data_IF_677883019491
#
_entry.id   IF_677883019491
#
_cell.length_a   1.000
_cell.length_b   1.000
_cell.length_c   1.000
_cell.angle_alpha   90.00
_cell.angle_beta   90.00
_cell.angle_gamma   90.00
#
_symmetry.space_group_name_H-M   'P 1'
#
loop_
_entity.id
_entity.type
_entity.pdbx_description
1 polymer ?
#
# COMPACT_ATOMS: atom_id res chain seq x y z
N UNK A 1 14.42 -21.94 13.57
CA UNK A 1 14.09 -22.67 12.04
C UNK A 1 14.62 -21.35 11.33
N UNK A 2 16.24 -21.56 10.68
CA UNK A 2 16.87 -20.74 9.91
C UNK A 2 16.60 -19.67 8.84
N UNK A 3 16.71 -18.67 9.06
CA UNK A 3 16.30 -18.08 7.79
C UNK A 3 17.01 -18.18 6.55
N UNK A 4 16.39 -18.89 5.82
CA UNK A 4 17.09 -19.26 4.36
C UNK A 4 17.27 -18.06 3.49
N UNK A 5 16.64 -16.83 3.39
CA UNK A 5 16.72 -15.80 2.55
C UNK A 5 18.14 -14.34 2.83
N UNK A 6 18.95 -15.39 3.40
CA UNK A 6 20.86 -14.34 3.38
C UNK A 6 20.96 -14.43 1.72
N UNK A 7 20.21 -14.06 0.68
CA UNK A 7 20.49 -14.68 -0.63
C UNK A 7 20.80 -13.15 -1.09
N UNK A 8 22.68 -12.51 -0.92
CA UNK A 8 23.05 -11.54 -1.93
C UNK A 8 22.28 -10.70 -2.00
N UNK A 9 21.37 -9.84 -1.86
CA UNK A 9 20.47 -8.60 -2.38
C UNK A 9 20.21 -7.96 -0.63
N UNK A 10 20.54 -8.49 0.42
CA UNK A 10 19.99 -7.40 1.56
C UNK A 10 18.22 -8.32 1.82
N UNK A 11 18.19 -7.92 3.53
CA UNK A 11 16.98 -8.55 3.81
C UNK A 11 15.57 -7.33 3.73
N UNK A 12 14.77 -7.88 3.82
CA UNK A 12 13.62 -7.06 3.39
C UNK A 12 13.50 -5.99 4.34
N UNK A 13 13.21 -4.77 3.95
CA UNK A 13 12.82 -3.66 4.83
C UNK A 13 11.47 -3.68 4.56
N UNK A 14 10.93 -2.64 6.28
CA UNK A 14 10.07 -2.20 5.85
C UNK A 14 9.70 -0.69 5.14
N UNK A 15 8.57 -0.71 4.24
CA UNK A 15 8.21 0.57 3.48
C UNK A 15 7.52 1.69 3.89
N UNK A 16 6.81 2.93 3.60
CA UNK A 16 6.05 3.63 3.92
C UNK A 16 5.70 4.31 2.47
N UNK A 17 4.54 4.62 2.48
CA UNK A 17 4.04 5.59 1.05
C UNK A 17 4.97 7.19 1.34
N UNK A 18 5.51 7.55 0.37
CA UNK A 18 5.57 8.86 -0.07
C UNK A 18 5.67 9.25 -1.03
N UNK A 19 4.96 10.42 -1.59
CA UNK A 19 4.51 11.39 -2.49
C UNK A 19 5.96 11.21 -3.36
N UNK A 20 6.76 12.20 -2.99
CA UNK A 20 8.10 12.40 -3.24
C UNK A 20 8.91 11.54 -2.07
N UNK A 21 10.29 11.62 -2.93
CA UNK A 21 11.98 10.88 -2.41
C UNK A 21 12.07 12.00 -1.08
N UNK A 22 11.10 12.68 -0.87
CA UNK A 22 11.93 13.60 0.85
C UNK A 22 11.83 13.22 1.97
N UNK A 23 12.89 13.45 2.71
CA UNK A 23 12.94 12.72 4.15
C UNK A 23 12.03 12.98 5.11
N UNK A 24 11.17 12.27 5.49
CA UNK A 24 9.89 12.21 6.26
C UNK A 24 10.31 13.52 7.34
N UNK A 25 9.59 13.65 7.86
CA UNK A 25 9.44 14.39 9.41
C UNK A 25 9.65 13.68 10.52
N UNK A 26 9.07 12.16 10.84
CA UNK A 26 9.26 11.53 11.88
C UNK A 26 9.46 10.27 11.09
N UNK A 27 10.34 9.32 11.82
CA UNK A 27 10.71 7.90 12.21
C UNK A 27 9.60 6.88 12.07
N UNK A 28 9.30 5.80 11.81
CA UNK A 28 8.51 4.72 12.30
C UNK A 28 8.03 4.64 13.48
N UNK A 29 9.01 5.23 14.33
CA UNK A 29 9.06 5.54 15.73
C UNK A 29 8.55 6.46 16.51
N UNK A 30 7.94 7.53 15.53
CA UNK A 30 7.83 8.93 15.71
C UNK A 30 8.78 9.67 16.42
N UNK A 31 10.15 9.29 16.41
CA UNK A 31 10.96 10.21 16.32
C UNK A 31 11.00 11.20 15.11
N UNK A 32 11.26 12.61 15.91
CA UNK A 32 11.47 13.90 14.59
C UNK A 32 12.70 13.57 14.21
N UNK A 33 12.94 13.53 12.90
CA UNK A 33 14.33 13.27 12.53
C UNK A 33 15.26 14.59 11.82
N UNK A 34 15.12 16.04 12.66
CA UNK A 34 15.70 16.71 12.40
C UNK A 34 16.54 16.68 14.01
N UNK A 35 15.85 15.98 14.56
CA UNK A 35 16.41 16.04 15.76
C UNK A 35 17.31 14.73 16.11
N UNK A 36 16.32 13.47 15.82
CA UNK A 36 17.69 12.04 15.61
C UNK A 36 18.40 11.94 14.83
N UNK A 37 18.48 12.69 13.91
CA UNK A 37 19.60 12.62 12.66
C UNK A 37 18.61 11.33 11.47
N UNK A 38 18.91 12.03 10.24
CA UNK A 38 18.63 11.18 9.21
C UNK A 38 19.49 11.00 8.37
N UNK A 39 19.43 9.83 7.55
CA UNK A 39 20.66 9.48 6.85
C UNK A 39 19.82 8.91 5.31
N UNK A 40 19.53 9.06 4.04
CA UNK A 40 19.13 8.54 2.93
C UNK A 40 20.53 8.07 2.56
N UNK A 41 19.99 6.12 1.95
CA UNK A 41 20.86 5.58 0.92
C UNK A 41 19.79 4.69 0.23
N UNK A 42 20.23 3.43 -0.74
CA UNK A 42 19.44 3.13 -1.66
C UNK A 42 19.63 1.54 -1.03
N UNK A 43 18.21 0.86 -1.40
CA UNK A 43 18.17 -0.21 -1.17
C UNK A 43 17.98 -1.06 -2.16
N UNK A 44 19.11 -1.98 -2.84
CA UNK A 44 19.04 -2.29 -4.38
C UNK A 44 18.39 -3.02 -4.20
N UNK A 45 17.61 -4.01 -3.51
CA UNK A 45 16.13 -4.81 -3.75
C UNK A 45 15.03 -4.49 -3.30
N UNK A 46 15.07 -3.42 -3.44
CA UNK A 46 13.55 -2.57 -3.82
C UNK A 46 13.40 -1.76 -4.28
N UNK A 47 15.01 -1.53 -5.06
CA UNK A 47 15.37 -0.23 -6.28
C UNK A 47 14.49 0.90 -5.36
N UNK A 48 14.48 1.05 -4.35
CA UNK A 48 14.07 2.37 -3.53
C UNK A 48 14.99 3.36 -2.87
N UNK A 49 14.77 4.57 -2.57
CA UNK A 49 15.44 5.23 -1.16
C UNK A 49 14.87 4.41 0.32
N UNK A 50 16.17 4.57 0.90
CA UNK A 50 16.24 3.75 2.25
C UNK A 50 16.14 5.38 3.10
N UNK A 51 15.57 5.11 4.06
CA UNK A 51 15.59 6.26 5.00
C UNK A 51 16.29 5.47 6.55
N UNK A 52 16.73 5.79 7.27
CA UNK A 52 17.68 5.06 8.67
C UNK A 52 16.95 6.51 9.68
N UNK A 53 16.55 6.55 10.45
CA UNK A 53 16.76 6.94 11.95
C UNK A 53 17.91 6.93 13.06
N UNK A 54 18.81 7.93 12.59
CA UNK A 54 19.66 8.09 13.87
C UNK A 54 19.99 7.55 15.24
N UNK A 55 19.02 8.04 15.86
CA UNK A 55 18.73 7.13 17.63
C UNK A 55 18.25 5.89 16.84
N UNK A 56 17.55 5.44 16.25
CA UNK A 56 16.67 3.78 15.93
C UNK A 56 17.92 3.07 15.60
N UNK A 57 18.83 3.67 14.76
CA UNK A 57 19.69 2.85 14.65
C UNK A 57 21.00 2.77 15.41
N UNK A 58 21.38 3.65 16.65
CA UNK A 58 22.41 3.53 17.48
C UNK A 58 21.12 2.91 18.69
N UNK A 59 20.40 2.33 19.02
CA UNK A 59 19.64 1.86 19.42
C UNK A 59 19.43 0.20 18.78
N UNK A 60 19.64 -0.15 17.74
CA UNK A 60 20.09 -1.32 16.90
C UNK A 60 18.60 -1.78 17.05
N UNK A 61 17.30 -0.93 16.78
CA UNK A 61 15.94 -1.52 16.25
C UNK A 61 16.16 -1.63 15.11
N UNK A 62 15.08 -2.67 14.69
CA UNK A 62 15.00 -3.20 13.57
C UNK A 62 14.23 -2.51 12.74
N UNK A 63 13.13 -1.42 13.46
CA UNK A 63 12.63 -0.49 12.37
C UNK A 63 13.42 0.74 12.30
N UNK A 64 14.59 1.18 12.38
CA UNK A 64 15.64 2.32 12.33
C UNK A 64 15.68 2.30 10.80
N UNK A 65 15.36 1.58 9.60
CA UNK A 65 15.29 1.72 7.88
C UNK A 65 14.12 1.48 7.96
N UNK A 66 14.07 2.22 6.89
CA UNK A 66 13.07 1.89 5.92
C UNK A 66 12.80 1.85 4.32
N UNK A 67 12.46 1.56 3.47
CA UNK A 67 12.07 2.26 2.25
C UNK A 67 10.80 3.30 1.60
N UNK A 68 10.78 4.15 1.26
CA UNK A 68 10.16 5.03 0.39
C UNK A 68 9.65 5.02 -0.75
N UNK A 69 8.34 4.42 -0.74
CA UNK A 69 7.14 4.02 -2.27
C UNK A 69 6.36 5.23 -2.53
N UNK A 70 6.50 5.78 -3.62
CA UNK A 70 5.41 6.24 -4.42
C UNK A 70 4.36 5.57 -4.91
N UNK A 71 2.86 6.12 -4.77
CA UNK A 71 2.01 4.78 -4.31
C UNK A 71 1.62 5.67 -5.73
N UNK A 72 1.93 6.86 -6.09
CA UNK A 72 1.15 6.83 -7.95
C UNK A 72 2.10 6.35 -8.58
N UNK A 73 2.86 5.99 -8.41
CA UNK A 73 4.24 5.20 -9.29
C UNK A 73 3.49 4.06 -9.75
N UNK A 74 2.39 3.25 -10.71
CA UNK A 74 1.89 2.54 -11.08
C UNK A 74 2.27 1.77 -11.80
N UNK A 75 2.69 0.72 -12.81
CA UNK A 75 2.25 0.10 -13.86
C UNK A 75 1.30 -0.38 -14.66
N UNK A 76 1.09 -1.28 -15.50
CA UNK A 76 0.25 -2.26 -16.23
C UNK A 76 1.24 -3.36 -15.82
N UNK A 77 0.29 -4.29 -16.10
CA UNK A 77 1.03 -5.87 -16.01
C UNK A 77 1.63 -5.91 -17.18
N UNK A 78 1.70 -5.59 -18.26
CA UNK A 78 2.34 -5.54 -19.45
C UNK A 78 3.98 -4.77 -19.20
N UNK A 79 3.91 -3.52 -18.38
CA UNK A 79 5.05 -2.55 -18.34
C UNK A 79 5.67 -2.72 -16.91
N UNK A 80 5.17 -3.29 -15.97
CA UNK A 80 5.96 -3.37 -14.73
C UNK A 80 7.71 -4.08 -14.79
N UNK A 81 8.41 -3.47 -14.38
CA UNK A 81 9.60 -3.80 -13.81
C UNK A 81 9.98 -5.32 -13.50
N UNK A 82 10.69 -6.10 -13.55
CA UNK A 82 10.42 -7.53 -12.64
C UNK A 82 11.64 -7.76 -11.62
N UNK A 83 12.23 -6.34 -11.52
CA UNK A 83 13.13 -6.40 -10.07
C UNK A 83 12.65 -4.96 -9.60
N UNK A 84 13.22 -5.04 -7.90
CA UNK A 84 12.68 -3.86 -7.10
C UNK A 84 11.38 -4.52 -6.59
N UNK A 85 10.76 -3.39 -6.09
CA UNK A 85 9.28 -3.12 -5.59
C UNK A 85 8.65 -2.44 -6.21
N UNK A 86 7.56 -3.06 -6.77
CA UNK A 86 6.91 -2.27 -7.61
C UNK A 86 5.28 -2.40 -7.62
N UNK A 87 4.37 -1.47 -8.22
CA UNK A 87 3.08 -1.47 -7.74
C UNK A 87 2.61 -1.89 -9.36
N UNK A 88 1.85 -2.82 -9.50
CA UNK A 88 0.78 -3.20 -10.81
C UNK A 88 -0.43 -2.71 -10.41
N UNK A 89 -1.21 -2.08 -11.59
CA UNK A 89 -2.57 -2.36 -12.02
C UNK A 89 -2.85 -3.30 -12.84
N UNK A 90 -4.24 -3.73 -12.10
CA UNK A 90 -4.67 -4.70 -12.99
C UNK A 90 -6.37 -4.02 -13.67
N UNK A 91 -6.68 -3.65 -14.35
CA UNK A 91 -8.05 -2.58 -14.85
C UNK A 91 -8.84 -3.84 -14.30
N UNK A 92 -10.26 -3.09 -14.06
CA UNK A 92 -11.53 -4.25 -14.20
C UNK A 92 -12.00 -4.62 -15.58
N UNK A 93 -12.79 -5.35 -15.42
CA UNK A 93 -12.75 -5.79 -16.94
C UNK A 93 -14.21 -5.12 -17.56
N UNK A 94 -14.96 -4.80 -16.36
CA UNK A 94 -16.13 -3.24 -16.96
C UNK A 94 -15.85 -2.12 -16.16
N UNK A 95 -16.28 -1.23 -16.51
CA UNK A 95 -16.57 -0.02 -15.56
C UNK A 95 -17.22 -0.18 -14.40
N UNK A 96 -16.59 1.12 -13.47
CA UNK A 96 -16.79 0.62 -12.00
C UNK A 96 -17.11 -0.76 -11.40
N UNK A 97 -16.26 -1.75 -12.18
CA UNK A 97 -15.73 -3.30 -11.68
C UNK A 97 -15.13 -3.36 -10.49
N UNK A 98 -14.46 -3.93 -9.96
CA UNK A 98 -13.26 -4.53 -8.76
C UNK A 98 -12.52 -4.60 -10.11
N UNK A 99 -11.34 -3.87 -9.98
CA UNK A 99 -9.63 -3.84 -10.30
C UNK A 99 -9.31 -4.21 -8.84
N UNK A 100 -7.71 -5.02 -9.25
CA UNK A 100 -6.27 -4.80 -8.52
C UNK A 100 -4.95 -4.09 -8.77
N UNK A 101 -4.81 -3.76 -7.26
CA UNK A 101 -3.30 -3.38 -7.22
C UNK A 101 -2.80 -4.31 -6.77
N UNK A 102 -1.45 -4.65 -7.06
CA UNK A 102 -0.63 -5.66 -6.45
C UNK A 102 0.94 -5.27 -6.36
N UNK A 103 1.02 -5.52 -5.32
CA UNK A 103 2.89 -5.29 -4.65
C UNK A 103 3.65 -6.39 -5.28
N UNK A 104 4.48 -6.13 -6.06
CA UNK A 104 5.56 -7.05 -6.48
C UNK A 104 6.94 -6.54 -5.98
N UNK A 105 7.61 -7.71 -5.37
CA UNK A 105 8.69 -7.48 -5.64
C UNK A 105 9.87 -8.56 -6.42
N UNK A 106 10.46 -8.24 -7.05
CA UNK A 106 11.38 -9.06 -8.25
C UNK A 106 10.20 -10.08 -8.80
N UNK A 107 9.19 -9.21 -9.22
CA UNK A 107 8.10 -9.92 -10.06
C UNK A 107 7.00 -10.88 -9.22
N UNK A 108 7.58 -10.96 -7.99
CA UNK A 108 6.52 -12.23 -7.46
C UNK A 108 5.58 -10.85 -7.11
N UNK A 109 4.53 -11.33 -6.93
CA UNK A 109 3.07 -10.44 -6.36
C UNK A 109 3.31 -11.26 -4.98
N UNK A 110 3.55 -10.20 -3.96
CA UNK A 110 3.19 -10.14 -2.25
C UNK A 110 1.97 -9.91 -1.53
N UNK A 111 1.41 -9.01 -2.33
CA UNK A 111 0.41 -8.35 -1.54
C UNK A 111 -0.44 -7.77 -2.65
N UNK A 112 -1.70 -7.61 -2.03
CA UNK A 112 -2.46 -7.01 -2.95
C UNK A 112 -4.22 -6.24 -2.73
N UNK A 113 -4.45 -5.10 -3.08
CA UNK A 113 -5.78 -4.58 -2.89
C UNK A 113 -6.27 -4.90 -3.94
N UNK A 114 -7.78 -5.01 -3.60
CA UNK A 114 -9.33 -5.37 -4.58
C UNK A 114 -9.86 -3.71 -4.51
N UNK A 115 -10.20 -3.19 -5.61
CA UNK A 115 -10.98 -1.76 -5.50
C UNK A 115 -11.87 -1.17 -6.59
N UNK A 116 -12.84 -0.82 -6.22
CA UNK A 116 -13.58 -0.44 -7.31
C UNK A 116 -14.18 1.24 -7.35
N UNK A 117 -13.55 1.60 -8.67
CA UNK A 117 -13.67 3.31 -8.70
C UNK A 117 -14.84 3.64 -9.84
N UNK A 118 -15.68 4.34 -9.24
CA UNK A 118 -16.68 4.89 -10.13
C UNK A 118 -16.45 6.39 -10.61
N UNK A 119 -16.49 6.73 -11.63
CA UNK A 119 -15.80 8.11 -12.14
C UNK A 119 -16.87 8.97 -12.08
N UNK A 120 -18.06 8.57 -12.59
CA UNK A 120 -19.32 9.54 -12.63
C UNK A 120 -19.92 9.73 -10.98
N UNK A 121 -20.00 8.95 -10.62
CA UNK A 121 -20.52 9.09 -9.08
C UNK A 121 -19.38 9.40 -8.34
N UNK A 122 -18.58 9.09 -8.55
CA UNK A 122 -16.91 9.75 -7.40
C UNK A 122 -17.42 8.82 -6.08
N UNK A 123 -17.55 7.92 -6.67
CA UNK A 123 -17.32 6.61 -5.20
C UNK A 123 -16.05 5.78 -5.52
N UNK A 124 -15.56 5.50 -4.46
CA UNK A 124 -14.11 4.66 -4.49
C UNK A 124 -14.74 3.10 -2.82
N UNK A 125 -14.55 2.45 -3.43
CA UNK A 125 -14.71 1.25 -2.38
C UNK A 125 -13.65 -0.01 -2.49
N UNK A 126 -13.07 -0.05 -1.34
CA UNK A 126 -11.91 -1.04 -0.97
C UNK A 126 -12.65 -2.26 -0.45
N UNK A 127 -12.70 -3.50 -1.22
CA UNK A 127 -13.01 -4.63 -1.02
C UNK A 127 -12.16 -5.73 -0.04
N UNK A 128 -11.14 -6.01 -0.55
CA UNK A 128 -9.99 -6.79 0.31
C UNK A 128 -8.40 -5.82 0.09
N UNK A 129 -7.82 -6.05 1.26
CA UNK A 129 -6.13 -5.49 1.44
C UNK A 129 -5.67 -7.10 1.71
N UNK A 130 -4.73 -7.63 1.42
CA UNK A 130 -4.04 -8.83 0.90
C UNK A 130 -2.33 -8.72 1.40
N UNK A 131 -2.25 -9.65 2.09
CA UNK A 131 -0.63 -10.03 2.10
C UNK A 131 -0.70 -11.19 2.72
N UNK A 132 0.92 -11.83 2.11
CA UNK A 132 1.18 -12.96 2.13
C UNK A 132 1.70 -13.13 3.96
N UNK A 133 1.44 -14.09 4.76
CA UNK A 133 1.80 -14.13 5.88
C UNK A 133 3.27 -13.71 6.14
N UNK A 134 4.29 -14.56 5.47
CA UNK A 134 5.68 -14.05 5.50
C UNK A 134 6.30 -12.58 5.24
N UNK A 135 5.39 -12.05 4.76
CA UNK A 135 5.47 -10.33 4.08
C UNK A 135 4.78 -9.25 5.20
N UNK A 136 3.95 -9.87 6.09
CA UNK A 136 3.08 -8.95 6.74
C UNK A 136 4.26 -8.19 8.16
N UNK A 137 3.71 -7.23 8.35
CA UNK A 137 3.81 -5.85 9.17
C UNK A 137 5.39 -5.63 8.37
N UNK A 138 5.45 -5.33 6.81
CA UNK A 138 6.10 -4.72 6.43
C UNK A 138 6.06 -3.30 5.83
N UNK A 139 4.57 -2.99 6.04
CA UNK A 139 3.74 -1.91 5.35
C UNK A 139 3.13 -1.33 4.28
N UNK A 140 3.62 -3.07 3.14
CA UNK A 140 2.94 -3.52 1.94
C UNK A 140 1.62 -3.04 1.77
N UNK A 141 0.13 -3.77 2.30
CA UNK A 141 -1.12 -3.28 2.81
C UNK A 141 -1.63 -1.31 3.05
N UNK A 142 -0.41 -0.77 3.67
CA UNK A 142 -0.38 0.91 3.61
C UNK A 142 0.11 1.35 2.75
N UNK A 143 1.11 1.01 1.77
CA UNK A 143 1.26 1.57 0.43
C UNK A 143 0.13 1.32 -0.30
N UNK A 144 -0.61 0.08 -0.46
CA UNK A 144 -1.45 -0.29 -1.01
C UNK A 144 -2.80 0.48 -1.29
N UNK A 145 -3.32 0.88 0.20
CA UNK A 145 -4.28 2.06 0.60
C UNK A 145 -3.61 2.99 -0.16
N UNK A 146 -2.78 3.67 0.38
CA UNK A 146 -2.58 4.84 -0.42
C UNK A 146 -2.28 5.24 -1.65
N UNK A 147 -2.06 3.92 -2.84
CA UNK A 147 -2.11 3.41 -3.95
C UNK A 147 -3.43 3.75 -4.25
N UNK A 148 -4.50 2.93 -4.22
CA UNK A 148 -5.79 3.29 -4.38
C UNK A 148 -6.43 4.48 -4.12
N UNK A 149 -5.81 5.46 -2.99
CA UNK A 149 -6.19 6.85 -2.93
C UNK A 149 -5.41 7.53 -4.33
N UNK A 150 -4.37 7.11 -4.76
CA UNK A 150 -4.24 7.55 -5.93
C UNK A 150 -4.89 7.48 -6.97
N UNK A 151 -5.88 6.85 -7.27
CA UNK A 151 -6.79 6.54 -8.20
C UNK A 151 -7.97 7.32 -8.59
N UNK A 152 -8.09 7.69 -7.02
CA UNK A 152 -9.69 8.49 -7.00
C UNK A 152 -9.27 9.58 -6.19
N UNK A 153 -8.64 10.77 -5.93
CA UNK A 153 -8.19 11.63 -4.64
C UNK A 153 -9.51 11.56 -3.71
N UNK A 154 -9.35 11.54 -2.67
CA UNK A 154 -9.94 11.86 -1.02
C UNK A 154 -10.97 13.06 -1.08
N UNK A 155 -10.40 13.89 -1.29
CA UNK A 155 -11.41 15.38 -1.86
C UNK A 155 -12.30 15.83 -2.64
N UNK A 156 -11.88 14.32 -3.90
CA UNK A 156 -13.26 14.49 -4.75
C UNK A 156 -14.15 13.54 -4.86
N UNK A 157 -13.93 12.00 -3.96
CA UNK A 157 -14.33 11.08 -4.06
C UNK A 157 -14.87 10.69 -2.44
N UNK A 158 -15.94 10.09 -2.28
CA UNK A 158 -16.40 9.54 -1.29
C UNK A 158 -15.49 7.93 -1.48
N UNK A 159 -15.41 7.89 -0.05
CA UNK A 159 -14.34 6.35 -0.03
C UNK A 159 -15.08 5.39 1.06
N UNK A 160 -15.10 4.10 0.83
CA UNK A 160 -15.45 3.22 1.91
C UNK A 160 -14.98 1.67 1.55
N UNK A 161 -15.18 0.99 2.62
CA UNK A 161 -14.73 0.01 2.53
C UNK A 161 -15.53 -0.95 2.62
N UNK A 162 -15.66 -2.68 2.30
CA UNK A 162 -16.54 -3.74 2.29
C UNK A 162 -16.36 -4.31 4.20
N UNK A 163 -16.62 -4.96 4.77
CA UNK A 163 -16.80 -5.84 6.16
C UNK A 163 -15.16 -5.51 6.43
N UNK A 164 -14.49 -4.99 7.26
CA UNK A 164 -13.60 -5.29 8.32
C UNK A 164 -13.40 -6.43 9.18
N UNK A 165 -12.90 -7.37 9.34
CA UNK A 165 -12.26 -8.48 10.04
C UNK A 165 -12.49 -7.78 11.59
N UNK A 166 -13.15 -8.06 12.62
CA UNK A 166 -13.31 -7.78 14.36
C UNK A 166 -12.23 -8.34 14.60
N UNK A 167 -11.27 -8.26 14.42
CA UNK A 167 -9.76 -8.72 14.92
C UNK A 167 -9.08 -7.28 15.21
N UNK A 168 -7.83 -7.58 16.21
CA UNK A 168 -7.30 -6.66 16.86
C UNK A 168 -5.88 -6.34 15.50
N UNK A 169 -5.30 -7.06 15.04
CA UNK A 169 -4.83 -7.22 13.58
C UNK A 169 -5.44 -6.09 12.74
N UNK A 170 -6.68 -6.27 12.20
CA UNK A 170 -7.10 -5.37 11.12
C UNK A 170 -7.84 -3.92 12.29
N UNK A 171 -7.69 -3.81 12.83
CA UNK A 171 -7.93 -2.53 13.55
C UNK A 171 -6.43 -1.92 13.81
N UNK A 172 -6.05 -2.56 14.20
CA UNK A 172 -4.30 -1.93 14.62
C UNK A 172 -3.97 -1.34 12.82
N UNK A 173 -4.29 -2.24 11.88
CA UNK A 173 -3.62 -1.49 10.82
C UNK A 173 -4.74 -0.61 9.81
N UNK A 174 -6.18 -0.47 10.05
CA UNK A 174 -6.91 0.39 10.40
C UNK A 174 -6.69 1.84 11.00
N UNK A 175 -6.29 1.24 11.77
CA UNK A 175 -5.77 2.78 12.78
C UNK A 175 -4.59 3.22 12.78
N UNK A 176 -3.86 2.30 12.11
CA UNK A 176 -2.28 2.61 11.70
C UNK A 176 -2.84 3.79 10.05
N UNK A 177 -3.60 3.90 9.59
CA UNK A 177 -3.85 4.43 8.27
C UNK A 177 -4.74 5.82 8.31
N UNK A 178 -4.37 6.70 7.84
CA UNK A 178 -5.22 8.03 7.70
C UNK A 178 -6.23 7.82 6.56
N UNK A 179 -7.16 7.21 6.93
CA UNK A 179 -7.89 6.76 5.98
C UNK A 179 -8.99 7.77 6.14
N UNK A 180 -9.44 7.91 5.03
CA UNK A 180 -10.22 9.64 4.51
C UNK A 180 -12.27 8.93 4.46
N UNK A 181 -12.93 8.00 4.85
CA UNK A 181 -13.69 7.23 4.74
C UNK A 181 -14.70 6.75 5.67
N UNK A 182 -15.34 5.96 5.23
CA UNK A 182 -16.69 5.21 6.11
C UNK A 182 -15.46 3.76 6.27
N UNK A 183 -15.79 3.09 7.28
CA UNK A 183 -14.77 1.71 7.60
C UNK A 183 -16.36 0.51 7.67
N UNK A 184 -16.40 -0.05 6.95
CA UNK A 184 -17.11 -1.84 7.16
C UNK A 184 -18.65 -0.92 6.61
N UNK A 185 -18.70 -0.07 6.09
CA UNK A 185 -20.14 0.34 5.13
C UNK A 185 -20.05 0.40 3.99
N UNK A 186 -20.02 -0.65 3.16
CA UNK A 186 -19.55 0.03 1.58
C UNK A 186 -20.55 0.87 1.02
N UNK A 187 -20.20 1.57 0.27
CA UNK A 187 -21.06 2.61 -0.44
C UNK A 187 -21.09 2.58 -2.31
N UNK A 188 -22.18 1.51 -2.52
CA UNK A 188 -21.85 1.09 -4.45
C UNK A 188 -22.87 2.00 -4.72
N UNK A 189 -22.39 2.73 -5.82
CA UNK A 189 -23.20 2.78 -6.83
C UNK A 189 -24.40 2.28 -7.83
N UNK A 190 -24.96 3.05 -8.48
CA UNK A 190 -25.52 2.16 -9.64
C UNK A 190 -25.01 0.93 -10.48
N UNK A 191 -24.01 1.86 -10.87
CA UNK A 191 -22.65 1.24 -11.99
C UNK A 191 -21.84 0.31 -11.63
N UNK A 192 -21.24 0.31 -9.94
CA UNK A 192 -21.20 -0.76 -9.11
C UNK A 192 -21.46 -2.23 -8.92
N UNK A 193 -23.07 -1.74 -8.45
CA UNK A 193 -23.67 -2.66 -8.49
C UNK A 193 -23.93 -3.49 -9.72
N UNK A 194 -24.45 -2.98 -10.46
CA UNK A 194 -24.04 -3.38 -11.95
C UNK A 194 -23.16 -4.37 -12.81
N UNK A 195 -22.19 -3.85 -12.19
CA UNK A 195 -20.90 -4.43 -12.49
C UNK A 195 -20.32 -5.74 -11.39
N UNK A 196 -20.84 -5.67 -10.62
CA UNK A 196 -20.99 -6.89 -9.28
C UNK A 196 -22.60 -7.64 -10.18
N UNK A 197 -23.23 -7.68 -10.73
CA UNK A 197 -24.20 -8.43 -11.34
C UNK A 197 -25.26 -8.12 -10.42
N UNK A 198 -25.49 -7.35 -9.26
CA UNK A 198 -26.79 -7.20 -8.27
C UNK A 198 -27.95 -6.22 -8.61
N UNK A 199 -27.63 -5.47 -9.79
CA UNK A 199 -28.72 -5.18 -10.84
C UNK A 199 -28.44 -5.56 -12.12
N UNK A 200 -29.58 -5.51 -13.05
CA UNK A 200 -29.83 -5.52 -14.28
C UNK A 200 -29.30 -4.92 -14.79
N UNK A 201 -28.45 -5.11 -16.09
CA UNK A 201 -28.19 -4.41 -17.52
C UNK A 201 -29.72 -3.53 -18.10
N UNK A 202 -29.70 -2.64 -18.34
CA UNK A 202 -30.83 -1.63 -19.51
C UNK A 202 -30.28 -1.37 -20.44
#
# INVERSE_FOLDING_TARGET
MRDVARGVYGAARPVRPARDERIPLDCLRGHRLAIAGARSSYHHRYALTEITCGVCYALHDPLASWCLVNPARQHTVDGAPRTGLVLVRVPPDTRAGVGQLRLHVDGVALADIDVAVCGPCRRGVIEHVRTDEPHRRRGYGRVLVAAALTLAPPDTYQWSTTEVADDPVARAFWAGIDWPGDLAGPVYCTDMERAAGRLPDW
#
